data_IF_509090566076
#
_entry.id   IF_509090566076
#
_cell.length_a   1.000
_cell.length_b   1.000
_cell.length_c   1.000
_cell.angle_alpha   90.00
_cell.angle_beta   90.00
_cell.angle_gamma   90.00
#
_symmetry.space_group_name_H-M   'P 1'
#
loop_
_entity.id
_entity.type
_entity.pdbx_description
1 polymer ?
#
# COMPACT_ATOMS: atom_id res chain seq x y z
N UNK A 1 -15.84 -3.87 -19.93
CA UNK A 1 -14.46 -4.81 -20.48
C UNK A 1 -14.44 -6.11 -21.40
N UNK A 2 -14.73 -6.54 -22.66
CA UNK A 2 -14.60 -7.51 -22.78
C UNK A 2 -14.09 -8.67 -22.71
N UNK A 3 -14.37 -10.12 -22.38
CA UNK A 3 -13.61 -11.37 -21.76
C UNK A 3 -12.40 -11.26 -22.91
N UNK A 4 -12.37 -11.10 -24.32
CA UNK A 4 -11.48 -10.77 -25.17
C UNK A 4 -10.24 -10.03 -25.26
N UNK A 5 -10.62 -8.81 -24.99
CA UNK A 5 -9.74 -7.99 -23.88
C UNK A 5 -8.84 -8.06 -22.85
N UNK A 6 -9.93 -8.89 -22.28
CA UNK A 6 -9.15 -9.39 -20.63
C UNK A 6 -7.81 -10.56 -20.64
N UNK A 7 -8.47 -11.38 -21.46
CA UNK A 7 -7.74 -12.59 -22.03
C UNK A 7 -6.60 -11.96 -22.97
N UNK A 8 -6.13 -10.84 -23.62
CA UNK A 8 -5.09 -10.28 -24.27
C UNK A 8 -4.39 -8.93 -23.26
N UNK A 9 -4.47 -8.42 -22.05
CA UNK A 9 -4.28 -7.45 -21.44
C UNK A 9 -3.81 -8.76 -20.18
N UNK A 10 -4.03 -9.14 -19.39
CA UNK A 10 -4.06 -9.82 -18.04
C UNK A 10 -3.62 -11.20 -18.17
N UNK A 11 -4.66 -12.23 -19.25
CA UNK A 11 -4.47 -13.29 -18.70
C UNK A 11 -5.47 -14.36 -19.40
N UNK A 12 -5.49 -15.57 -19.76
CA UNK A 12 -6.39 -16.16 -20.13
C UNK A 12 -7.00 -16.81 -18.89
N UNK A 13 -8.76 -17.58 -19.26
CA UNK A 13 -9.35 -18.28 -18.16
C UNK A 13 -8.16 -19.20 -17.71
N UNK A 14 -8.16 -19.59 -16.26
CA UNK A 14 -7.56 -20.55 -15.56
C UNK A 14 -5.99 -20.71 -15.80
N UNK A 15 -4.66 -19.50 -16.10
CA UNK A 15 -3.80 -19.56 -16.36
C UNK A 15 -3.20 -19.57 -15.53
N UNK A 16 -3.15 -18.98 -14.44
CA UNK A 16 -2.50 -18.08 -13.17
C UNK A 16 -2.73 -19.26 -12.16
N UNK A 17 -1.66 -19.36 -11.20
CA UNK A 17 -1.56 -20.20 -10.37
C UNK A 17 -1.67 -19.21 -9.30
N UNK A 18 -1.23 -18.47 -9.23
CA UNK A 18 -0.89 -16.46 -8.16
C UNK A 18 -1.19 -15.11 -8.53
N UNK A 19 -1.76 -14.27 -7.93
CA UNK A 19 -1.93 -13.08 -7.80
C UNK A 19 -1.71 -12.34 -6.80
N UNK A 20 -0.20 -11.38 -6.67
CA UNK A 20 -0.11 -10.73 -5.66
C UNK A 20 -0.67 -9.17 -6.22
N UNK A 21 -1.19 -8.47 -5.06
CA UNK A 21 -1.59 -7.16 -5.46
C UNK A 21 -1.89 -6.19 -4.13
N UNK A 22 -1.26 -5.04 -4.87
CA UNK A 22 -2.01 -3.74 -3.41
C UNK A 22 -3.71 -3.20 -4.14
N UNK A 23 -4.41 -3.70 -3.20
CA UNK A 23 -5.85 -3.46 -3.56
C UNK A 23 -6.21 -2.49 -3.42
N UNK A 24 -5.64 -0.77 -3.29
CA UNK A 24 -6.19 -0.01 -2.53
C UNK A 24 -6.71 1.13 -3.70
N UNK A 25 -6.38 0.48 -4.58
CA UNK A 25 -7.03 1.00 -6.31
C UNK A 25 -8.03 0.61 -7.04
N UNK A 26 -8.86 -0.82 -6.53
CA UNK A 26 -9.29 -1.38 -7.00
C UNK A 26 -10.96 -1.45 -6.99
N UNK A 27 -11.78 -1.51 -7.87
CA UNK A 27 -13.23 -1.83 -7.27
C UNK A 27 -13.19 -3.43 -7.04
N UNK A 28 -13.61 -3.40 -5.81
CA UNK A 28 -13.41 -5.20 -5.08
C UNK A 28 -14.13 -6.17 -5.69
N UNK A 29 -15.37 -5.93 -5.70
CA UNK A 29 -16.18 -7.02 -6.22
C UNK A 29 -15.82 -7.27 -7.58
N UNK A 30 -15.47 -6.49 -8.66
CA UNK A 30 -15.35 -6.26 -9.73
C UNK A 30 -13.90 -6.58 -9.99
N UNK A 31 -12.63 -6.35 -9.40
CA UNK A 31 -11.57 -7.25 -9.32
C UNK A 31 -11.50 -8.62 -9.00
N UNK A 32 -12.32 -8.73 -7.98
CA UNK A 32 -12.16 -10.63 -7.75
C UNK A 32 -12.82 -11.00 -8.39
N UNK A 33 -13.41 -10.72 -9.74
CA UNK A 33 -14.54 -11.71 -10.48
C UNK A 33 -13.83 -11.87 -11.61
N UNK A 34 -12.47 -10.96 -11.66
CA UNK A 34 -11.89 -11.29 -13.02
C UNK A 34 -10.18 -12.39 -12.17
N UNK A 35 -10.03 -12.05 -10.85
CA UNK A 35 -9.22 -13.06 -10.00
C UNK A 35 -9.70 -14.20 -10.33
N UNK A 36 -10.68 -14.66 -9.78
CA UNK A 36 -11.46 -15.86 -10.22
C UNK A 36 -11.44 -16.27 -11.64
N UNK A 37 -11.38 -15.72 -12.02
CA UNK A 37 -11.69 -15.92 -13.89
C UNK A 37 -9.95 -17.03 -14.27
N UNK A 38 -9.35 -15.73 -13.81
CA UNK A 38 -7.72 -16.27 -13.96
C UNK A 38 -7.19 -17.41 -13.69
N UNK A 39 -7.09 -17.48 -12.01
CA UNK A 39 -7.07 -18.51 -11.47
C UNK A 39 -7.40 -19.66 -11.60
N UNK A 40 -6.28 -20.72 -11.53
CA UNK A 40 -6.25 -22.37 -11.90
C UNK A 40 -6.93 -22.95 -10.85
N UNK A 41 -8.10 -23.77 -10.97
CA UNK A 41 -8.57 -24.56 -9.65
C UNK A 41 -7.85 -25.75 -9.74
N UNK A 42 -7.79 -26.53 -8.41
CA UNK A 42 -7.58 -25.81 -6.97
C UNK A 42 -6.85 -25.32 -6.38
N UNK A 43 -5.41 -24.97 -6.84
CA UNK A 43 -4.22 -24.65 -6.03
C UNK A 43 -4.06 -23.56 -6.38
N UNK A 44 -5.28 -22.26 -6.50
CA UNK A 44 -4.60 -20.92 -6.66
C UNK A 44 -4.10 -20.54 -5.31
N UNK A 45 -3.86 -19.20 -5.47
CA UNK A 45 -3.43 -18.35 -4.46
C UNK A 45 -3.83 -16.62 -4.60
N UNK A 46 -4.19 -15.96 -3.80
CA UNK A 46 -4.10 -14.32 -4.00
C UNK A 46 -3.44 -14.07 -2.91
N UNK A 47 -2.37 -13.59 -2.42
CA UNK A 47 -1.50 -12.77 -2.10
C UNK A 47 -2.32 -10.95 -1.94
N UNK A 48 -3.13 -10.27 -0.94
CA UNK A 48 -3.27 -8.91 -1.11
C UNK A 48 -2.10 -8.50 0.18
N UNK A 49 -0.94 -7.55 -0.77
CA UNK A 49 -0.24 -6.85 0.16
C UNK A 49 -0.10 -5.75 0.54
N UNK A 50 0.22 -5.27 1.54
CA UNK A 50 0.46 -3.75 1.84
C UNK A 50 1.44 -3.16 2.87
N UNK A 51 2.28 -1.96 2.33
CA UNK A 51 2.70 -1.40 3.27
C UNK A 51 2.08 -0.52 4.28
N UNK A 52 2.27 -0.64 5.65
CA UNK A 52 1.69 0.29 6.32
C UNK A 52 2.76 1.26 7.07
N UNK A 53 2.24 2.38 8.16
CA UNK A 53 3.02 3.04 8.67
C UNK A 53 4.43 1.89 9.22
N UNK A 54 5.57 2.62 8.83
CA UNK A 54 6.86 1.72 9.39
C UNK A 54 7.04 2.17 10.57
N UNK A 55 7.24 1.34 11.44
CA UNK A 55 7.45 0.73 12.71
C UNK A 55 9.15 1.04 12.90
N UNK A 56 9.08 2.34 13.46
CA UNK A 56 10.53 2.78 14.08
C UNK A 56 10.62 3.36 15.51
N UNK A 57 12.01 3.80 15.88
CA UNK A 57 11.71 4.51 17.29
C UNK A 57 10.35 5.24 18.16
N UNK A 58 10.20 5.45 19.37
CA UNK A 58 9.24 5.85 19.22
C UNK A 58 8.71 7.68 19.02
N UNK A 59 9.94 8.55 19.23
CA UNK A 59 10.43 9.59 18.95
C UNK A 59 10.52 10.26 17.23
N UNK A 60 10.82 9.54 16.28
CA UNK A 60 10.29 9.04 14.75
C UNK A 60 9.11 9.12 14.25
N UNK A 61 8.33 8.49 15.39
CA UNK A 61 7.53 7.43 14.75
C UNK A 61 6.24 8.84 15.50
N UNK A 62 6.60 9.42 16.40
CA UNK A 62 5.45 10.40 16.69
C UNK A 62 5.62 11.61 15.71
N UNK A 63 6.69 12.12 14.96
CA UNK A 63 7.16 13.08 14.36
C UNK A 63 6.18 12.43 12.51
N UNK A 64 6.66 10.99 12.22
CA UNK A 64 5.97 10.41 11.53
C UNK A 64 4.04 10.23 11.68
N UNK A 65 3.86 10.30 12.61
CA UNK A 65 2.44 10.08 12.58
C UNK A 65 1.76 11.28 11.81
N UNK A 66 2.07 12.67 12.45
CA UNK A 66 2.08 14.01 12.54
C UNK A 66 2.09 14.53 11.15
N UNK A 67 3.13 13.60 10.38
CA UNK A 67 3.14 13.93 9.05
C UNK A 67 2.95 13.56 8.48
N UNK A 68 1.95 12.06 8.42
CA UNK A 68 1.39 11.49 7.76
C UNK A 68 -0.14 11.94 8.01
N UNK A 69 -0.76 11.89 8.66
CA UNK A 69 -2.02 12.36 9.52
C UNK A 69 -2.90 14.21 9.44
N UNK A 70 -1.16 15.07 9.28
CA UNK A 70 -2.06 16.29 8.85
C UNK A 70 -1.43 17.02 7.84
N UNK A 71 -0.36 17.10 7.32
CA UNK A 71 0.93 17.52 6.54
C UNK A 71 -0.14 16.64 5.27
N UNK A 72 -0.03 15.27 5.06
CA UNK A 72 -0.45 14.14 4.15
C UNK A 72 -1.81 14.02 4.00
N UNK A 73 -2.71 14.48 4.89
CA UNK A 73 -3.69 14.34 4.28
C UNK A 73 -4.49 14.79 3.64
N UNK A 74 -4.32 16.40 3.34
CA UNK A 74 -5.10 17.14 2.12
C UNK A 74 -4.53 16.39 0.71
N UNK A 75 -3.64 15.13 0.84
CA UNK A 75 -3.41 14.50 -0.14
C UNK A 75 -3.85 13.59 -0.55
N UNK A 76 -4.05 12.83 0.34
CA UNK A 76 -4.25 11.11 0.26
C UNK A 76 -5.72 10.80 -0.37
N UNK A 77 -5.62 10.15 -0.62
CA UNK A 77 -7.01 9.29 -1.70
C UNK A 77 -7.91 8.69 -0.80
N UNK A 78 -9.14 9.09 -0.66
CA UNK A 78 -10.40 8.56 0.36
C UNK A 78 -10.10 6.86 0.21
N UNK A 79 -9.39 6.24 -0.60
CA UNK A 79 -9.19 4.51 -0.60
C UNK A 79 -8.13 4.35 0.14
N UNK A 80 -7.31 5.31 0.53
CA UNK A 80 -6.30 4.82 1.45
C UNK A 80 -6.78 3.92 2.86
N UNK A 81 -7.96 4.97 3.11
CA UNK A 81 -8.36 4.18 4.58
C UNK A 81 -8.65 2.79 4.45
N UNK A 82 -8.51 2.17 3.29
CA UNK A 82 -8.06 0.82 3.29
C UNK A 82 -7.19 -0.27 3.90
N UNK A 83 -6.25 0.74 3.87
CA UNK A 83 -4.82 0.29 4.61
C UNK A 83 -4.32 0.30 5.82
N UNK A 84 -5.70 1.58 6.62
CA UNK A 84 -5.21 2.25 8.09
C UNK A 84 -5.37 0.55 8.84
N UNK A 85 -6.70 -0.09 8.28
CA UNK A 85 -6.45 -1.26 9.31
C UNK A 85 -6.20 -2.72 8.52
N UNK A 86 -4.95 -2.36 7.86
CA UNK A 86 -4.00 -3.71 6.98
C UNK A 86 -5.04 -4.34 6.47
N UNK A 87 -5.99 -4.14 5.68
CA UNK A 87 -6.77 -4.59 5.33
C UNK A 87 -8.05 -5.36 5.68
N UNK A 88 -7.70 -5.36 7.11
CA UNK A 88 -8.67 -6.51 7.91
C UNK A 88 -10.34 -6.21 7.92
N UNK A 89 -10.77 -4.73 7.26
CA UNK A 89 -12.05 -4.00 7.12
C UNK A 89 -12.62 -4.39 5.50
N UNK A 90 -11.97 -5.54 4.70
CA UNK A 90 -12.22 -5.39 3.58
C UNK A 90 -12.79 -6.85 3.51
N UNK A 91 -13.70 -6.90 2.31
CA UNK A 91 -14.84 -7.97 2.49
C UNK A 91 -13.81 -8.85 1.55
N UNK A 92 -13.15 -10.00 1.82
CA UNK A 92 -12.05 -10.78 1.21
C UNK A 92 -12.77 -11.92 0.87
N UNK A 93 -13.19 -12.75 -0.34
CA UNK A 93 -14.07 -13.32 -0.83
C UNK A 93 -13.23 -14.83 -1.33
N UNK A 94 -12.16 -14.79 -0.77
CA UNK A 94 -11.10 -16.18 -0.77
C UNK A 94 -10.63 -16.85 0.79
N UNK A 95 -10.98 -17.97 1.05
CA UNK A 95 -10.04 -18.62 1.72
C UNK A 95 -8.82 -18.21 2.29
N UNK A 96 -8.44 -17.77 3.65
CA UNK A 96 -7.79 -17.23 4.32
C UNK A 96 -6.39 -18.87 4.09
N UNK A 97 -4.75 -18.26 4.32
CA UNK A 97 -3.90 -19.43 4.23
C UNK A 97 -3.20 -18.48 5.32
N UNK A 98 -2.29 -19.35 5.97
CA UNK A 98 -1.31 -18.88 6.68
C UNK A 98 -0.10 -17.95 6.70
N UNK A 99 0.06 -17.00 6.93
CA UNK A 99 0.55 -15.72 6.60
C UNK A 99 1.84 -15.67 7.65
N UNK A 100 2.70 -15.17 7.40
CA UNK A 100 4.24 -14.83 8.40
C UNK A 100 4.28 -13.20 8.38
N UNK A 101 4.49 -12.72 9.37
CA UNK A 101 4.10 -11.59 9.95
C UNK A 101 5.47 -10.56 9.73
N UNK A 102 6.72 -11.65 9.38
CA UNK A 102 7.90 -10.61 8.67
C UNK A 102 7.30 -9.61 7.91
N UNK A 103 7.75 -8.62 7.72
CA UNK A 103 7.61 -7.27 7.29
C UNK A 103 8.97 -6.72 6.34
N UNK A 104 10.28 -7.23 6.28
CA UNK A 104 11.29 -7.31 5.19
C UNK A 104 12.76 -6.03 5.84
N UNK A 105 13.33 -6.21 5.23
CA UNK A 105 14.25 -4.80 5.94
C UNK A 105 13.92 -3.24 5.56
N UNK A 106 14.45 -2.34 6.39
CA UNK A 106 13.69 -0.98 5.82
C UNK A 106 14.95 -0.07 5.93
N UNK A 107 15.39 0.37 4.62
CA UNK A 107 16.82 0.75 5.38
C UNK A 107 17.13 2.66 4.65
N UNK A 108 15.56 3.11 4.29
CA UNK A 108 16.20 4.70 3.84
C UNK A 108 14.42 5.20 4.08
N UNK A 109 14.03 6.08 5.11
CA UNK A 109 12.87 6.52 4.88
C UNK A 109 12.68 7.70 4.90
N UNK A 110 13.23 8.73 3.93
CA UNK A 110 12.94 9.67 3.33
C UNK A 110 12.92 9.13 1.50
N UNK A 111 13.70 8.25 1.46
CA UNK A 111 13.09 7.52 -0.33
C UNK A 111 11.85 7.37 0.05
N UNK A 112 11.53 6.67 1.03
CA UNK A 112 10.17 5.53 1.47
C UNK A 112 8.90 6.84 1.26
N UNK A 113 9.32 7.60 1.72
CA UNK A 113 8.33 8.60 1.87
C UNK A 113 8.02 9.80 0.74
N UNK A 114 8.86 9.46 -0.03
CA UNK A 114 9.39 10.43 -1.75
C UNK A 114 8.26 9.34 -2.34
N UNK A 115 8.36 8.14 -2.21
CA UNK A 115 7.39 7.06 -2.93
C UNK A 115 5.88 7.10 -2.45
N UNK A 116 6.02 7.81 -1.56
CA UNK A 116 4.26 8.32 -1.03
C UNK A 116 3.49 8.75 -2.32
N UNK A 117 2.12 7.88 -2.53
CA UNK A 117 1.10 9.04 -3.91
C UNK A 117 0.68 10.29 -2.79
N UNK A 118 0.70 10.67 -1.75
CA UNK A 118 0.45 11.71 -0.96
C UNK A 118 1.38 12.72 -1.70
N UNK A 119 3.09 12.20 -1.47
CA UNK A 119 3.98 13.02 -1.86
C UNK A 119 4.33 13.29 -2.95
N UNK A 120 4.33 12.56 -4.05
CA UNK A 120 3.53 12.96 -5.42
C UNK A 120 2.35 13.39 -5.84
N UNK A 121 1.54 13.22 -4.98
CA UNK A 121 0.29 14.23 -5.43
C UNK A 121 0.51 15.70 -5.12
N UNK A 122 1.04 15.50 -4.06
CA UNK A 122 1.69 17.53 -4.06
C UNK A 122 2.31 18.10 -4.16
N UNK A 123 3.71 17.32 -4.46
CA UNK A 123 4.62 17.65 -5.75
C UNK A 123 4.06 17.98 -7.36
N UNK A 124 3.51 17.22 -8.20
CA UNK A 124 2.37 17.45 -8.78
C UNK A 124 1.39 18.73 -8.74
N UNK A 125 1.12 19.15 -7.16
CA UNK A 125 0.28 20.72 -7.35
C UNK A 125 1.36 21.64 -6.77
N UNK A 126 3.12 21.53 -6.91
CA UNK A 126 3.75 22.51 -6.16
C UNK A 126 4.12 22.28 -4.95
N UNK A 127 3.50 21.47 -4.36
CA UNK A 127 3.87 21.84 -3.07
C UNK A 127 4.91 20.54 -2.28
N UNK A 128 5.63 21.09 -1.67
CA UNK A 128 7.01 20.27 -1.12
C UNK A 128 6.56 20.08 0.54
N UNK A 129 6.59 18.53 0.42
CA UNK A 129 5.63 17.98 1.81
C UNK A 129 7.32 17.88 2.98
N UNK A 130 8.37 17.26 1.64
CA UNK A 130 10.01 17.45 2.79
C UNK A 130 10.64 18.47 2.76
N UNK A 131 10.30 19.96 3.49
CA UNK A 131 11.22 20.85 3.71
C UNK A 131 11.97 20.76 4.51
N UNK A 132 13.08 21.77 4.06
CA UNK A 132 14.44 21.54 5.45
C UNK A 132 13.70 21.63 6.62
N UNK A 133 12.36 22.16 7.07
CA UNK A 133 12.33 22.28 8.83
C UNK A 133 11.71 20.68 9.10
N UNK A 134 11.12 20.16 7.60
CA UNK A 134 10.59 18.69 8.18
C UNK A 134 11.53 17.70 8.38
N UNK A 135 12.20 17.71 7.32
CA UNK A 135 13.94 16.41 7.33
C UNK A 135 14.54 16.82 8.83
N UNK A 136 14.35 18.29 8.96
CA UNK A 136 15.65 17.87 10.46
C UNK A 136 14.89 17.86 11.49
N UNK A 137 13.45 17.57 11.73
CA UNK A 137 12.53 17.24 12.86
C UNK A 137 12.94 16.22 12.45
N UNK A 138 12.61 15.20 11.56
CA UNK A 138 12.81 13.47 11.54
C UNK A 138 14.12 13.06 12.01
N UNK A 139 15.38 14.15 11.49
CA UNK A 139 16.87 13.84 11.45
C UNK A 139 16.84 13.82 13.12
N UNK A 140 16.06 14.86 14.12
CA UNK A 140 16.58 14.91 15.18
C UNK A 140 15.61 14.13 16.01
N UNK A 141 14.87 13.55 15.41
CA UNK A 141 14.17 12.77 16.40
C UNK A 141 14.10 11.07 16.29
N UNK A 142 15.21 10.94 15.09
CA UNK A 142 15.62 9.40 14.89
C UNK A 142 16.92 9.62 15.62
N UNK A 143 17.89 11.02 16.17
CA UNK A 143 18.99 10.43 17.02
C UNK A 143 19.12 10.74 18.32
N UNK A 144 17.40 11.20 18.94
CA UNK A 144 17.34 10.97 20.47
C UNK A 144 16.73 9.55 20.82
N UNK A 145 16.38 8.68 20.41
CA UNK A 145 16.62 7.22 20.53
C UNK A 145 16.90 6.14 19.73
N UNK A 146 17.90 6.28 18.85
CA UNK A 146 18.19 5.73 18.10
C UNK A 146 19.92 5.60 18.01
#
# INVERSE_FOLDING_TARGET
MFITELEQIVATQSSEDLVTIALYWFDLPQFYKQVKWILKEPTRVIIAWTYTMPEINESAGVVFKSFDRVDCEPFWKPQRKLLDNKYMSIDFPFEPVDRDDNTGPFDDYFMFIRLYSAYQTAKDKSSELLTNNVMEKFKFAWNEDG
#
